data_IF_133433557042
#
_entry.id   IF_133433557042
#
_cell.length_a   1.000
_cell.length_b   1.000
_cell.length_c   1.000
_cell.angle_alpha   90.00
_cell.angle_beta   90.00
_cell.angle_gamma   90.00
#
_symmetry.space_group_name_H-M   'P 1'
#
loop_
_entity.id
_entity.type
_entity.pdbx_description
1 polymer ?
#
# COMPACT_ATOMS: atom_id res chain seq x y z
N UNK A 1 -12.53 -17.39 0.36
CA UNK A 1 -13.10 -16.10 0.29
C UNK A 1 -12.81 -15.20 -0.99
N UNK A 2 -13.45 -14.58 -1.83
CA UNK A 2 -12.34 -13.71 -2.44
C UNK A 2 -12.67 -12.55 -1.59
N UNK A 3 -11.45 -11.88 -1.58
CA UNK A 3 -11.21 -10.55 -1.29
C UNK A 3 -11.95 -9.62 -1.65
N UNK A 4 -12.82 -8.81 -1.33
CA UNK A 4 -13.41 -7.59 -1.81
C UNK A 4 -12.51 -6.87 -2.46
N UNK A 5 -13.14 -6.31 -3.78
CA UNK A 5 -12.45 -5.42 -4.60
C UNK A 5 -12.83 -4.11 -3.73
N UNK A 6 -11.90 -3.37 -3.45
CA UNK A 6 -12.22 -2.06 -2.03
C UNK A 6 -12.45 -1.09 -3.52
N UNK A 7 -13.41 -0.43 -3.18
CA UNK A 7 -13.98 0.91 -4.05
C UNK A 7 -12.72 1.78 -4.26
N UNK A 8 -12.54 2.44 -5.64
CA UNK A 8 -11.51 2.90 -5.30
C UNK A 8 -11.73 4.44 -4.68
N UNK A 9 -10.46 5.25 -3.96
CA UNK A 9 -10.55 6.25 -3.43
C UNK A 9 -9.74 7.46 -4.47
N UNK A 10 -10.71 8.39 -4.41
CA UNK A 10 -10.39 9.26 -4.94
C UNK A 10 -9.47 10.77 -3.89
N UNK A 11 -8.68 10.40 -4.55
CA UNK A 11 -7.95 11.72 -3.45
C UNK A 11 -7.59 13.37 -3.53
N UNK A 12 -7.88 13.16 -4.87
CA UNK A 12 -7.97 14.93 -5.62
C UNK A 12 -9.17 15.51 -5.04
N UNK A 13 -9.42 16.90 -4.96
CA UNK A 13 -10.24 17.74 -4.55
C UNK A 13 -11.53 17.14 -5.54
N UNK A 14 -12.59 18.00 -5.22
CA UNK A 14 -13.91 18.22 -6.22
C UNK A 14 -13.67 19.42 -7.23
N UNK A 15 -12.75 20.08 -7.25
CA UNK A 15 -12.31 21.28 -8.11
C UNK A 15 -10.85 20.48 -8.97
N UNK A 16 -10.43 19.58 -8.32
CA UNK A 16 -9.67 18.62 -9.14
C UNK A 16 -10.32 17.78 -10.47
N UNK A 17 -10.98 17.06 -9.55
CA UNK A 17 -12.66 16.54 -10.46
C UNK A 17 -12.82 16.86 -11.22
N UNK A 18 -13.29 18.33 -11.39
CA UNK A 18 -14.16 18.94 -12.13
C UNK A 18 -13.44 19.14 -13.36
N UNK A 19 -12.34 19.47 -13.26
CA UNK A 19 -10.97 19.90 -14.16
C UNK A 19 -10.89 19.09 -14.50
N UNK A 20 -10.75 17.31 -14.25
CA UNK A 20 -10.11 16.39 -15.04
C UNK A 20 -11.29 15.50 -15.75
N UNK A 21 -12.39 16.01 -15.65
CA UNK A 21 -13.87 15.39 -15.90
C UNK A 21 -13.83 14.14 -15.09
N UNK A 22 -14.03 14.27 -13.86
CA UNK A 22 -13.81 13.06 -12.89
C UNK A 22 -15.10 13.31 -11.85
N UNK A 23 -15.50 14.03 -11.86
CA UNK A 23 -16.75 14.22 -10.59
C UNK A 23 -17.52 13.01 -10.63
N UNK A 24 -18.19 11.80 -11.73
CA UNK A 24 -18.92 10.86 -10.85
C UNK A 24 -17.49 10.32 -10.16
N UNK A 25 -16.64 9.60 -10.40
CA UNK A 25 -15.21 8.93 -9.61
C UNK A 25 -14.90 9.62 -8.30
N UNK A 26 -14.93 10.99 -8.42
CA UNK A 26 -14.86 11.76 -6.90
C UNK A 26 -16.38 11.22 -6.19
N UNK A 27 -17.47 11.78 -6.92
CA UNK A 27 -19.04 11.89 -5.80
C UNK A 27 -18.63 10.40 -5.26
N UNK A 28 -18.63 9.05 -5.89
CA UNK A 28 -18.67 7.86 -5.83
C UNK A 28 -18.01 7.46 -4.40
N UNK A 29 -16.18 8.36 -4.58
CA UNK A 29 -15.37 7.92 -3.36
C UNK A 29 -16.10 8.52 -2.38
N UNK A 30 -16.52 10.26 -2.69
CA UNK A 30 -16.86 10.47 -1.32
C UNK A 30 -17.92 9.62 -0.82
N UNK A 31 -18.83 9.10 -1.30
CA UNK A 31 -20.35 8.62 -0.79
C UNK A 31 -19.40 7.63 0.14
N UNK A 32 -18.59 7.01 -0.25
CA UNK A 32 -18.25 5.54 0.16
C UNK A 32 -17.27 5.99 1.69
N UNK A 33 -16.17 7.10 1.26
CA UNK A 33 -15.65 8.04 2.64
C UNK A 33 -16.85 8.00 3.84
N UNK A 34 -17.96 8.43 3.36
CA UNK A 34 -19.00 9.06 4.61
C UNK A 34 -19.08 7.76 4.94
N UNK A 35 -19.54 6.71 3.84
CA UNK A 35 -20.52 5.02 4.77
C UNK A 35 -19.24 4.56 5.60
N UNK A 36 -17.85 4.86 5.60
CA UNK A 36 -16.50 5.16 5.88
C UNK A 36 -16.53 4.93 8.12
N UNK A 37 -16.68 6.52 7.48
CA UNK A 37 -17.00 7.28 9.00
C UNK A 37 -17.63 7.08 9.92
N UNK A 38 -19.44 6.58 8.89
CA UNK A 38 -19.87 5.90 9.88
C UNK A 38 -19.83 4.66 10.39
N UNK A 39 -19.68 3.87 10.25
CA UNK A 39 -18.66 2.46 9.89
C UNK A 39 -17.69 2.83 11.29
N UNK A 40 -16.70 3.99 10.73
CA UNK A 40 -16.42 4.09 12.12
C UNK A 40 -16.76 4.30 13.34
N UNK A 41 -17.98 5.03 13.19
CA UNK A 41 -18.60 5.46 14.46
C UNK A 41 -19.50 4.73 14.97
N UNK A 42 -20.12 3.41 14.19
CA UNK A 42 -20.69 3.23 14.59
C UNK A 42 -19.91 1.78 15.45
N UNK A 43 -18.72 1.22 15.24
CA UNK A 43 -18.08 0.29 15.83
C UNK A 43 -17.70 0.98 17.47
N UNK A 44 -17.11 2.24 17.29
CA UNK A 44 -16.80 3.21 18.55
C UNK A 44 -18.17 3.15 19.40
N UNK A 45 -19.50 3.33 18.97
CA UNK A 45 -20.68 3.26 19.70
C UNK A 45 -20.76 1.68 20.37
N UNK A 46 -20.68 1.03 19.59
CA UNK A 46 -20.99 -0.52 19.97
C UNK A 46 -19.93 -1.28 20.93
N UNK A 47 -18.97 -0.74 20.37
CA UNK A 47 -18.03 -1.12 21.52
C UNK A 47 -17.27 -0.49 22.84
N UNK A 48 -17.69 0.87 23.02
CA UNK A 48 -17.46 1.78 23.83
C UNK A 48 -17.80 0.85 25.16
N UNK A 49 -16.98 0.99 26.18
CA UNK A 49 -17.38 0.41 27.27
C UNK A 49 -18.61 1.60 28.06
N UNK A 50 -19.76 1.30 28.16
CA UNK A 50 -20.80 2.05 29.40
C UNK A 50 -20.46 2.38 30.51
N UNK A 51 -19.33 1.78 31.23
CA UNK A 51 -18.69 2.48 32.78
C UNK A 51 -17.59 2.92 32.00
N UNK A 52 -17.18 2.71 31.36
CA UNK A 52 -15.37 3.81 30.70
C UNK A 52 -15.62 4.61 29.16
N UNK A 53 -16.56 5.05 29.12
CA UNK A 53 -16.32 5.61 27.62
C UNK A 53 -15.24 6.15 26.80
N UNK A 54 -14.17 6.09 27.38
CA UNK A 54 -12.79 5.95 27.15
C UNK A 54 -12.41 5.20 26.93
N UNK A 55 -12.59 3.56 27.21
CA UNK A 55 -12.15 2.80 26.83
C UNK A 55 -12.84 1.87 24.96
N UNK A 56 -11.31 1.59 24.08
CA UNK A 56 -12.38 1.29 23.10
C UNK A 56 -11.27 -0.03 23.08
N UNK A 57 -11.93 -1.39 22.67
CA UNK A 57 -11.09 -2.48 22.42
C UNK A 57 -9.48 -1.93 21.59
N UNK A 58 -8.95 -2.68 21.64
CA UNK A 58 -7.52 -2.77 20.62
C UNK A 58 -8.11 -3.36 19.11
N UNK A 59 -8.94 -4.19 18.69
CA UNK A 59 -9.44 -4.71 17.63
C UNK A 59 -10.56 -3.97 16.76
N UNK A 60 -10.91 -2.79 17.69
CA UNK A 60 -12.08 -1.77 17.28
C UNK A 60 -12.46 -1.42 15.98
N UNK A 61 -11.30 -1.10 14.96
CA UNK A 61 -11.18 -0.59 13.60
C UNK A 61 -10.79 -2.28 12.48
N UNK A 62 -10.64 -3.27 13.00
CA UNK A 62 -10.49 -4.22 12.32
C UNK A 62 -11.74 -4.63 11.67
N UNK A 63 -12.73 -4.88 11.88
CA UNK A 63 -14.24 -4.43 10.94
C UNK A 63 -13.93 -3.84 9.81
N UNK A 64 -13.77 -2.26 10.10
CA UNK A 64 -13.99 -1.58 9.23
C UNK A 64 -12.95 -1.39 8.21
N UNK A 65 -11.41 -1.89 8.30
CA UNK A 65 -10.32 -2.49 7.61
C UNK A 65 -10.61 -3.44 6.91
N UNK A 66 -11.52 -4.34 6.99
CA UNK A 66 -11.60 -5.98 6.61
C UNK A 66 -12.98 -5.12 5.83
N UNK A 67 -13.61 -4.54 5.72
CA UNK A 67 -15.09 -3.62 4.71
C UNK A 67 -14.62 -2.72 3.88
N UNK A 68 -13.72 -1.33 4.61
CA UNK A 68 -13.28 -0.28 3.26
C UNK A 68 -11.85 -0.33 3.15
N UNK A 69 -10.89 -0.95 3.67
CA UNK A 69 -9.54 -1.46 3.31
C UNK A 69 -8.97 -0.23 3.86
N UNK A 70 -7.59 -0.54 3.90
CA UNK A 70 -6.55 0.24 4.71
C UNK A 70 -6.39 1.92 4.30
N UNK A 71 -6.24 1.95 2.96
CA UNK A 71 -6.10 3.21 2.06
C UNK A 71 -7.28 4.33 2.67
N UNK A 72 -8.11 3.26 2.51
CA UNK A 72 -9.56 4.45 2.95
C UNK A 72 -9.76 4.65 3.94
N UNK A 73 -9.90 3.58 5.04
CA UNK A 73 -9.98 4.15 6.28
C UNK A 73 -8.92 4.75 6.49
N UNK A 74 -7.35 4.68 6.44
CA UNK A 74 -6.91 5.82 6.98
C UNK A 74 -6.73 7.49 6.07
N UNK A 75 -7.53 7.66 5.03
CA UNK A 75 -8.06 8.61 4.61
C UNK A 75 -8.87 9.53 5.01
N UNK A 76 -10.22 8.53 5.66
CA UNK A 76 -10.85 8.94 6.72
C UNK A 76 -10.56 9.43 7.72
N UNK A 77 -9.30 8.50 8.82
CA UNK A 77 -9.06 9.10 9.56
C UNK A 77 -8.24 10.53 9.77
N UNK A 78 -7.44 10.17 8.81
CA UNK A 78 -6.62 11.89 8.35
C UNK A 78 -6.86 12.81 8.52
N UNK A 79 -8.64 13.17 7.43
CA UNK A 79 -9.06 13.91 7.43
C UNK A 79 -9.47 14.20 8.92
N UNK A 80 -10.03 13.50 9.47
CA UNK A 80 -10.60 13.94 10.94
C UNK A 80 -9.19 14.16 11.80
N UNK A 81 -8.36 13.47 11.65
CA UNK A 81 -7.16 14.19 12.24
C UNK A 81 -6.71 15.74 12.20
N UNK A 82 -6.72 16.26 10.32
CA UNK A 82 -6.35 17.04 10.40
C UNK A 82 -7.29 18.29 10.78
N UNK A 83 -8.92 17.55 10.57
CA UNK A 83 -9.72 19.22 10.79
C UNK A 83 -9.93 19.39 12.53
N UNK A 84 -9.28 18.13 13.16
CA UNK A 84 -9.18 18.42 14.33
C UNK A 84 -8.16 19.38 14.53
N UNK A 85 -6.60 19.14 14.27
CA UNK A 85 -5.76 20.00 14.44
C UNK A 85 -5.70 21.22 14.05
N UNK A 86 -6.28 21.64 13.18
CA UNK A 86 -6.77 22.79 12.30
C UNK A 86 -7.48 24.07 13.54
N UNK A 87 -8.30 23.36 14.63
CA UNK A 87 -8.78 24.02 15.65
C UNK A 87 -7.64 23.97 16.32
N UNK A 88 -7.46 25.31 17.23
CA UNK A 88 -6.39 25.58 18.45
C UNK A 88 -6.53 25.12 19.44
N UNK A 89 -7.93 25.02 19.83
CA UNK A 89 -8.18 24.51 21.18
C UNK A 89 -8.65 23.16 20.97
N UNK A 90 -8.14 22.05 19.88
CA UNK A 90 -8.15 21.18 19.93
C UNK A 90 -6.65 20.20 20.00
N UNK A 91 -6.12 20.98 19.48
CA UNK A 91 -4.34 20.98 18.62
C UNK A 91 -3.98 19.86 20.28
N UNK A 92 -3.82 20.12 21.03
CA UNK A 92 -3.51 19.62 22.53
C UNK A 92 -4.29 18.38 22.80
N UNK A 93 -5.09 17.83 22.15
CA UNK A 93 -5.75 16.39 22.19
C UNK A 93 -5.42 15.68 21.02
N UNK A 94 -4.86 16.23 19.94
CA UNK A 94 -3.99 15.11 18.72
C UNK A 94 -2.66 14.98 19.18
N UNK A 95 -2.71 13.74 19.52
CA UNK A 95 -0.93 12.91 19.35
C UNK A 95 -0.29 13.59 18.35
N UNK A 96 1.00 13.99 18.49
CA UNK A 96 2.26 14.19 17.76
C UNK A 96 2.21 12.75 16.21
N UNK A 97 2.15 11.91 16.97
CA UNK A 97 1.92 10.23 16.44
C UNK A 97 0.79 10.66 14.96
N UNK A 98 -0.26 10.47 15.65
CA UNK A 98 -1.43 11.19 14.87
C UNK A 98 -1.29 12.35 13.58
N UNK A 99 -0.44 13.59 13.75
CA UNK A 99 -0.56 14.54 13.39
C UNK A 99 0.46 14.04 12.22
N UNK A 100 1.98 13.38 12.58
CA UNK A 100 2.68 12.60 11.59
C UNK A 100 1.92 11.81 10.49
N UNK A 101 1.07 10.89 11.09
CA UNK A 101 0.41 9.64 10.24
C UNK A 101 -0.23 10.97 9.36
N UNK A 102 -1.30 11.78 9.59
CA UNK A 102 -2.09 12.27 8.80
C UNK A 102 -1.34 13.45 7.53
N UNK A 103 -0.05 13.75 7.78
CA UNK A 103 0.88 14.73 6.85
C UNK A 103 1.28 13.84 5.80
N UNK A 104 1.62 12.37 6.61
CA UNK A 104 2.05 11.59 5.51
C UNK A 104 0.72 10.86 4.57
N UNK A 105 -0.28 10.73 4.68
CA UNK A 105 -1.27 10.31 4.42
C UNK A 105 -1.43 11.40 2.83
N UNK A 106 -0.76 12.46 2.77
CA UNK A 106 -0.91 13.64 2.15
C UNK A 106 -2.28 14.19 1.77
N UNK A 107 -3.24 14.48 2.98
CA UNK A 107 -4.65 14.56 2.57
C UNK A 107 -5.07 15.80 2.03
N UNK A 108 -5.52 16.23 1.25
CA UNK A 108 -6.25 17.87 0.77
C UNK A 108 -7.05 17.83 1.29
N UNK A 109 -7.69 18.44 2.22
CA UNK A 109 -9.03 18.65 2.61
C UNK A 109 -10.11 19.18 1.39
N UNK A 110 -11.06 18.57 0.96
CA UNK A 110 -12.19 19.11 0.17
C UNK A 110 -12.90 20.68 0.10
N UNK A 111 -12.03 21.38 0.38
CA UNK A 111 -12.46 22.94 0.55
C UNK A 111 -13.86 23.92 -0.22
N UNK A 112 -14.05 22.89 -1.90
CA UNK A 112 -15.42 22.98 -1.96
C UNK A 112 -16.58 22.98 -1.41
N UNK A 113 -16.65 22.09 -0.82
CA UNK A 113 -17.97 21.53 0.51
C UNK A 113 -17.72 21.98 1.69
N UNK A 114 -16.42 22.55 1.93
CA UNK A 114 -16.28 22.62 4.25
C UNK A 114 -16.76 21.77 4.07
N UNK A 115 -17.06 20.09 4.35
CA UNK A 115 -17.75 18.93 4.74
C UNK A 115 -16.22 18.21 4.93
N UNK A 116 -15.77 18.30 6.22
CA UNK A 116 -14.84 16.57 5.99
C UNK A 116 -15.21 15.85 6.99
N UNK A 117 -15.11 14.93 7.02
CA UNK A 117 -14.83 13.38 7.38
C UNK A 117 -15.32 12.98 8.93
N UNK A 118 -16.21 13.71 9.36
CA UNK A 118 -16.46 13.71 10.87
C UNK A 118 -16.82 12.82 11.78
N UNK A 119 -16.10 11.85 12.37
CA UNK A 119 -16.30 11.04 12.88
C UNK A 119 -16.90 11.55 14.13
N UNK A 120 -17.85 11.44 14.69
CA UNK A 120 -18.14 11.64 15.65
C UNK A 120 -17.93 10.77 16.65
N UNK A 121 -16.68 11.46 17.93
CA UNK A 121 -15.98 10.62 18.09
C UNK A 121 -15.50 11.73 19.43
N UNK A 122 -14.48 11.27 20.36
CA UNK A 122 -13.59 11.96 21.05
C UNK A 122 -12.62 11.95 20.09
N UNK A 123 -11.69 13.29 19.82
CA UNK A 123 -10.03 13.10 19.36
C UNK A 123 -9.32 12.00 20.52
N UNK A 124 -9.53 11.43 21.67
CA UNK A 124 -8.43 10.61 22.33
C UNK A 124 -8.73 9.32 21.41
N UNK A 125 -10.21 8.90 20.68
CA UNK A 125 -10.76 7.96 20.52
C UNK A 125 -10.41 7.81 19.05
N UNK A 126 -10.03 8.66 17.89
CA UNK A 126 -9.48 9.02 17.14
C UNK A 126 -8.19 8.56 17.23
N UNK A 127 -7.27 9.26 17.41
CA UNK A 127 -5.72 8.98 17.73
C UNK A 127 -5.70 7.27 18.43
N UNK A 128 -6.75 6.81 19.00
CA UNK A 128 -6.31 5.53 19.71
C UNK A 128 -6.69 4.80 18.23
N UNK A 129 -7.97 4.81 17.08
CA UNK A 129 -7.69 4.19 15.95
C UNK A 129 -6.98 4.18 15.28
N UNK A 130 -6.11 5.62 14.83
CA UNK A 130 -5.19 5.72 14.37
C UNK A 130 -3.85 4.58 14.63
N UNK A 131 -3.58 4.38 15.80
CA UNK A 131 -2.29 3.54 16.18
C UNK A 131 -3.28 2.12 15.69
N UNK A 132 -4.49 2.07 16.12
CA UNK A 132 -5.06 0.66 15.64
C UNK A 132 -4.58 0.13 13.98
N UNK A 133 -4.56 0.99 13.34
CA UNK A 133 -4.74 0.87 11.79
C UNK A 133 -2.97 1.20 11.54
N UNK A 134 -2.09 1.59 12.38
CA UNK A 134 -1.18 1.44 12.43
C UNK A 134 -0.39 0.42 12.61
N UNK A 135 -0.82 -0.17 13.70
CA UNK A 135 -0.29 -1.42 14.27
C UNK A 135 -0.99 -2.35 13.88
N UNK A 136 -2.01 -2.81 12.95
CA UNK A 136 -2.57 -3.45 12.06
C UNK A 136 -1.67 -3.32 10.50
N UNK A 137 -1.07 -2.19 9.68
CA UNK A 137 -0.50 -2.15 8.67
C UNK A 137 1.22 -2.24 9.07
N UNK A 138 1.26 -2.33 10.35
CA UNK A 138 2.64 -3.17 10.45
C UNK A 138 2.86 -4.38 10.96
N UNK A 139 1.95 -4.91 11.05
CA UNK A 139 1.20 -6.74 11.13
C UNK A 139 1.37 -7.16 9.71
N UNK A 140 1.11 -6.28 8.86
CA UNK A 140 1.52 -6.87 7.21
C UNK A 140 2.85 -7.51 7.14
N UNK A 141 3.94 -6.63 7.81
CA UNK A 141 5.30 -7.03 7.46
C UNK A 141 5.87 -6.85 6.54
N UNK A 142 5.19 -5.50 5.86
CA UNK A 142 5.32 -4.97 4.42
C UNK A 142 6.94 -4.04 4.44
N UNK A 143 7.57 -4.41 3.67
CA UNK A 143 8.45 -3.38 3.02
C UNK A 143 8.41 -1.86 2.95
N UNK A 144 9.34 -1.08 3.31
CA UNK A 144 9.26 0.12 2.81
C UNK A 144 10.63 0.76 2.95
N UNK A 145 10.70 2.14 2.46
CA UNK A 145 12.34 3.17 2.07
C UNK A 145 13.15 2.60 3.19
N UNK A 146 13.19 2.30 4.27
CA UNK A 146 13.96 2.58 5.67
C UNK A 146 14.48 0.77 5.18
N UNK A 147 13.97 -0.37 4.61
CA UNK A 147 14.45 -1.58 4.06
C UNK A 147 15.24 -1.45 3.15
N UNK A 148 15.97 -0.31 2.23
CA UNK A 148 16.43 -0.49 1.14
C UNK A 148 17.43 -0.34 1.36
N UNK A 149 18.67 -0.24 0.89
CA UNK A 149 20.05 0.10 0.92
C UNK A 149 20.33 1.32 0.13
N UNK A 150 19.72 1.20 -0.92
CA UNK A 150 20.08 2.05 -2.10
C UNK A 150 18.57 2.67 -2.87
N UNK A 151 18.40 3.95 -2.97
CA UNK A 151 17.90 4.48 -4.28
C UNK A 151 17.62 3.74 -5.67
N UNK A 152 16.50 4.16 -6.23
CA UNK A 152 16.08 3.61 -7.23
C UNK A 152 17.24 4.75 -8.67
N UNK A 153 17.58 5.68 -8.00
CA UNK A 153 18.83 6.16 -9.01
C UNK A 153 19.96 6.50 -8.58
N UNK A 154 20.22 5.90 -7.27
CA UNK A 154 22.02 5.74 -6.81
C UNK A 154 23.01 4.94 -7.59
N UNK A 155 22.74 3.78 -8.41
CA UNK A 155 23.33 2.80 -9.46
C UNK A 155 22.64 2.24 -10.11
N UNK A 156 22.72 1.21 -10.95
CA UNK A 156 22.18 0.40 -11.67
C UNK A 156 21.41 -0.63 -10.84
N UNK A 157 20.67 -0.87 -11.12
CA UNK A 157 19.68 -2.00 -10.45
C UNK A 157 19.20 -3.39 -11.14
N UNK A 158 20.00 -3.50 -12.44
CA UNK A 158 20.00 -4.82 -12.73
C UNK A 158 20.47 -5.70 -12.14
N UNK A 159 19.77 -7.41 -11.92
CA UNK A 159 20.51 -8.05 -11.36
C UNK A 159 19.86 -8.14 -9.85
N UNK A 160 19.39 -7.29 -9.11
CA UNK A 160 19.38 -6.56 -7.48
C UNK A 160 17.42 -6.84 -7.14
N UNK A 161 17.14 -7.34 -5.65
CA UNK A 161 15.95 -6.79 -5.70
C UNK A 161 15.77 -6.10 -5.18
N UNK A 162 14.53 -5.21 -5.62
CA UNK A 162 13.63 -4.05 -5.66
C UNK A 162 12.36 -4.21 -4.55
N UNK A 163 12.50 -3.30 -3.55
CA UNK A 163 10.97 -3.39 -3.13
C UNK A 163 9.83 -2.48 -3.88
N UNK A 164 8.74 -2.61 -3.88
CA UNK A 164 7.87 -2.00 -4.89
C UNK A 164 7.06 -1.39 -3.91
N UNK A 165 6.41 -0.39 -4.06
CA UNK A 165 5.59 0.41 -3.21
C UNK A 165 4.19 -0.01 -2.95
N UNK A 166 3.64 0.02 -1.95
CA UNK A 166 2.85 -0.41 -1.66
C UNK A 166 1.03 0.43 -2.15
N UNK A 167 1.34 1.69 -2.61
CA UNK A 167 0.52 2.03 -3.43
C UNK A 167 0.56 1.74 -4.38
N UNK A 168 1.54 1.04 -5.33
CA UNK A 168 1.56 0.97 -6.39
C UNK A 168 1.18 -0.38 -6.86
N UNK A 169 0.76 -1.36 -5.51
CA UNK A 169 -0.13 -2.71 -5.20
C UNK A 169 -1.73 -2.08 -5.00
N UNK A 170 -2.61 -3.37 -5.72
CA UNK A 170 -3.90 -3.20 -4.68
C UNK A 170 -3.80 -3.70 -3.59
N UNK A 171 -4.46 -3.23 -2.86
CA UNK A 171 -4.52 -3.68 -1.04
C UNK A 171 -4.53 -5.57 -1.16
N UNK A 172 -5.69 -6.06 -1.93
CA UNK A 172 -5.64 -7.67 -1.85
C UNK A 172 -4.08 -8.36 -1.93
N UNK A 173 -3.64 -7.69 -2.72
CA UNK A 173 -1.73 -8.17 -2.78
C UNK A 173 -0.89 -7.55 -1.69
N UNK A 174 -1.18 -6.99 -0.71
CA UNK A 174 -0.06 -6.38 0.13
C UNK A 174 0.24 -7.45 0.81
N UNK A 175 1.28 -7.69 0.53
CA UNK A 175 1.99 -9.16 1.27
C UNK A 175 3.80 -9.01 0.75
N UNK A 176 4.80 -9.15 1.60
CA UNK A 176 6.18 -9.60 1.39
C UNK A 176 6.40 -9.53 0.29
N UNK A 177 5.81 -10.79 -0.06
CA UNK A 177 5.75 -12.27 -1.28
C UNK A 177 5.61 -11.09 -2.89
N UNK A 178 4.74 -10.40 -2.37
CA UNK A 178 4.05 -8.94 -4.08
C UNK A 178 5.21 -8.35 -3.74
N UNK A 179 5.96 -7.62 -2.99
CA UNK A 179 6.65 -6.21 -2.91
C UNK A 179 7.94 -6.58 -3.53
N UNK A 180 8.57 -8.02 -3.17
CA UNK A 180 9.91 -8.04 -4.08
C UNK A 180 10.26 -8.73 -5.52
N UNK A 181 11.10 -8.25 -5.79
CA UNK A 181 11.69 -8.20 -7.77
C UNK A 181 12.25 -8.06 -7.53
N UNK A 182 12.97 -9.22 -8.42
CA UNK A 182 14.04 -9.37 -9.46
C UNK A 182 14.24 -8.53 -10.32
N UNK A 183 15.30 -7.58 -10.44
CA UNK A 183 14.92 -7.01 -11.73
C UNK A 183 16.03 -7.56 -13.24
N UNK A 184 15.47 -7.89 -14.13
CA UNK A 184 15.43 -9.10 -14.75
C UNK A 184 16.68 -7.86 -16.16
N UNK A 185 16.52 -6.58 -16.00
CA UNK A 185 17.66 -5.86 -17.38
C UNK A 185 16.04 -4.58 -17.67
N UNK A 186 16.20 -3.94 -18.49
CA UNK A 186 15.40 -2.58 -18.93
C UNK A 186 16.25 -0.95 -18.59
N UNK A 187 15.95 -0.40 -19.43
CA UNK A 187 16.76 1.34 -19.27
C UNK A 187 16.30 1.57 -18.24
N UNK A 188 14.76 1.51 -17.54
CA UNK A 188 15.26 1.97 -16.06
C UNK A 188 15.65 1.65 -14.79
N UNK A 189 16.67 0.16 -15.32
CA UNK A 189 17.83 0.00 -14.66
C UNK A 189 19.02 0.72 -14.21
N UNK A 190 19.38 1.52 -15.90
CA UNK A 190 20.33 2.23 -15.32
C UNK A 190 19.80 3.91 -14.76
N UNK A 191 20.24 4.65 -13.73
CA UNK A 191 20.14 5.56 -13.35
C UNK A 191 20.08 7.11 -14.18
N UNK A 192 21.30 6.57 -15.35
CA UNK A 192 21.49 7.81 -16.25
C UNK A 192 20.66 7.63 -17.32
N UNK A 193 19.70 6.24 -17.59
CA UNK A 193 18.99 6.36 -18.92
C UNK A 193 17.93 6.97 -18.80
N UNK A 194 16.89 7.91 -20.13
CA UNK A 194 15.94 8.59 -20.00
C UNK A 194 14.47 7.64 -19.60
N UNK A 195 15.05 6.39 -20.11
CA UNK A 195 13.90 5.20 -19.92
C UNK A 195 13.51 4.73 -18.94
N UNK A 196 12.13 4.43 -18.01
CA UNK A 196 12.00 3.98 -16.68
C UNK A 196 11.55 2.83 -16.78
N UNK A 197 11.43 1.80 -18.07
CA UNK A 197 10.89 0.47 -17.41
C UNK A 197 11.87 -0.05 -17.41
N UNK A 198 11.34 -1.31 -16.55
CA UNK A 198 12.22 -2.18 -15.37
C UNK A 198 11.62 -3.82 -15.98
N UNK A 199 11.80 -4.60 -16.64
CA UNK A 199 11.59 -5.78 -16.75
C UNK A 199 11.96 -6.55 -15.47
N UNK A 200 11.12 -7.11 -14.55
CA UNK A 200 10.85 -7.72 -13.28
C UNK A 200 10.60 -9.02 -13.03
N UNK A 201 11.01 -9.81 -12.40
CA UNK A 201 10.22 -10.89 -12.00
C UNK A 201 10.08 -11.24 -10.22
N UNK A 202 8.37 -11.15 -9.91
CA UNK A 202 8.05 -11.21 -8.83
C UNK A 202 8.58 -12.72 -8.25
N UNK A 203 8.93 -12.51 -6.76
CA UNK A 203 9.82 -13.40 -6.07
C UNK A 203 9.28 -14.35 -5.27
N UNK A 204 7.38 -14.02 -5.00
CA UNK A 204 6.80 -14.47 -4.60
C UNK A 204 6.22 -15.96 -5.30
N UNK A 205 5.17 -15.18 -6.63
CA UNK A 205 5.14 -15.67 -7.76
C UNK A 205 5.39 -16.32 -9.11
N UNK A 206 6.49 -15.50 -8.85
CA UNK A 206 7.47 -16.29 -10.44
C UNK A 206 7.10 -15.30 -11.76
N UNK A 207 6.01 -14.06 -11.25
CA UNK A 207 5.24 -13.77 -12.42
C UNK A 207 6.49 -12.15 -12.77
N UNK A 208 6.66 -12.19 -13.96
CA UNK A 208 7.55 -11.63 -14.83
C UNK A 208 6.80 -10.40 -16.22
N UNK A 209 6.69 -9.25 -15.26
CA UNK A 209 6.45 -7.69 -15.89
C UNK A 209 7.10 -6.31 -16.23
N UNK A 210 6.85 -5.91 -17.03
CA UNK A 210 7.33 -4.06 -17.01
C UNK A 210 6.43 -3.33 -16.11
N UNK A 211 7.27 -3.07 -15.34
CA UNK A 211 7.02 -1.77 -14.19
C UNK A 211 7.67 -0.50 -14.50
N UNK A 212 7.85 0.65 -14.24
CA UNK A 212 7.77 1.87 -14.45
C UNK A 212 9.26 2.32 -13.06
N UNK A 213 10.19 2.41 -12.77
CA UNK A 213 11.11 3.11 -11.82
C UNK A 213 10.70 3.77 -11.06
N UNK A 214 9.96 4.67 -10.82
CA UNK A 214 9.14 5.20 -9.77
C UNK A 214 8.22 4.33 -9.05
N UNK A 215 7.57 3.01 -9.59
CA UNK A 215 7.05 1.55 -8.49
C UNK A 215 7.52 1.51 -7.41
N UNK A 216 9.05 1.68 -7.55
CA UNK A 216 9.98 0.68 -6.29
C UNK A 216 10.12 1.80 -5.69
N UNK A 217 10.58 1.63 -4.12
CA UNK A 217 11.14 2.39 -3.08
C UNK A 217 12.23 2.46 -3.11
N UNK A 218 13.35 1.40 -4.05
CA UNK A 218 14.92 0.98 -3.37
C UNK A 218 15.07 -0.41 -4.23
N UNK A 219 16.73 -0.44 -3.99
CA UNK A 219 16.98 -2.14 -3.62
C UNK A 219 16.98 -2.36 -2.17
N UNK A 220 16.71 -3.55 -2.10
CA UNK A 220 16.24 -4.20 -0.81
C UNK A 220 17.70 -4.27 0.04
N UNK A 221 17.99 -4.17 1.28
CA UNK A 221 19.42 -4.63 1.61
C UNK A 221 19.34 -5.86 2.22
N UNK A 222 20.77 -6.11 2.12
CA UNK A 222 20.11 -7.81 2.36
C UNK A 222 19.95 -8.22 4.18
N UNK A 223 20.31 -7.40 4.56
CA UNK A 223 20.15 -7.83 5.91
C UNK A 223 18.37 -8.32 6.28
N UNK A 224 17.36 -7.55 5.40
CA UNK A 224 16.27 -7.65 5.54
C UNK A 224 15.59 -8.79 4.29
N UNK A 225 16.52 -9.37 3.56
CA UNK A 225 16.03 -10.56 2.58
C UNK A 225 15.51 -11.82 3.62
N UNK A 226 14.71 -12.25 3.19
CA UNK A 226 13.63 -12.97 4.23
C UNK A 226 14.00 -14.52 2.99
N UNK A 227 14.48 -15.79 3.91
CA UNK A 227 14.80 -16.95 3.81
C UNK A 227 14.38 -17.48 2.84
N UNK A 228 12.56 -17.16 2.36
CA UNK A 228 11.85 -17.31 1.30
C UNK A 228 12.45 -16.99 0.08
N UNK A 229 12.48 -16.08 -0.15
CA UNK A 229 13.14 -14.91 -1.01
C UNK A 229 14.58 -15.17 -1.93
N UNK A 230 15.52 -15.48 -0.54
CA UNK A 230 16.80 -16.18 -0.92
C UNK A 230 16.70 -17.91 -1.37
N UNK A 231 15.93 -18.25 -1.02
CA UNK A 231 15.80 -19.47 -2.22
C UNK A 231 14.84 -19.51 -3.27
N UNK A 232 13.97 -18.62 -3.29
CA UNK A 232 13.51 -18.30 -4.70
C UNK A 232 14.65 -17.59 -5.58
N UNK A 233 15.50 -16.81 -5.05
CA UNK A 233 16.62 -16.13 -6.11
C UNK A 233 17.39 -17.54 -6.30
N UNK A 234 17.79 -18.48 -5.86
CA UNK A 234 18.53 -19.22 -6.12
C UNK A 234 18.21 -20.22 -6.84
N UNK A 235 16.82 -20.15 -6.74
CA UNK A 235 16.24 -20.90 -8.28
C UNK A 235 15.98 -19.80 -9.48
N UNK A 236 16.17 -19.22 -9.07
CA UNK A 236 15.90 -18.54 -10.67
C UNK A 236 17.28 -17.86 -11.09
N UNK A 237 18.19 -18.28 -10.33
CA UNK A 237 19.78 -17.66 -11.01
C UNK A 237 20.48 -19.12 -11.49
N UNK A 238 19.50 -20.58 -10.72
CA UNK A 238 20.23 -21.99 -11.24
C UNK A 238 20.29 -21.74 -12.76
N UNK A 239 21.20 -22.17 -13.67
CA UNK A 239 21.19 -22.81 -14.78
C UNK A 239 19.82 -23.17 -15.46
N UNK A 240 18.68 -23.46 -16.39
CA UNK A 240 17.96 -24.08 -16.85
C UNK A 240 18.47 -24.94 -17.13
N UNK A 241 18.53 -26.10 -16.84
CA UNK A 241 19.44 -28.00 -17.82
C UNK A 241 18.27 -27.96 -18.90
N UNK A 242 18.54 -27.09 -19.98
CA UNK A 242 17.55 -27.41 -20.75
C UNK A 242 17.83 -28.82 -21.58
N UNK A 243 17.07 -29.47 -21.26
CA UNK A 243 16.35 -30.70 -22.12
C UNK A 243 16.35 -30.44 -23.51
N UNK A 244 17.57 -30.69 -24.13
CA UNK A 244 18.05 -31.00 -24.89
C UNK A 244 17.92 -32.40 -25.49
N UNK A 245 17.02 -33.03 -25.35
CA UNK A 245 16.60 -34.36 -26.13
C UNK A 245 16.88 -34.13 -27.36
N UNK A 246 17.54 -34.41 -28.19
CA UNK A 246 17.88 -34.79 -29.76
C UNK A 246 17.00 -36.14 -29.99
N UNK A 247 15.97 -35.63 -31.18
CA UNK A 247 15.60 -36.73 -31.48
C UNK A 247 16.61 -37.73 -32.27
N UNK A 248 16.46 -38.58 -31.68
CA UNK A 248 17.31 -40.12 -32.10
C UNK A 248 16.04 -40.37 -33.52
N UNK A 249 17.59 -40.34 -34.89
CA UNK A 249 16.72 -40.31 -35.51
C UNK A 249 17.18 -42.22 -36.42
N UNK A 250 15.57 -42.53 -36.48
CA UNK A 250 16.13 -44.13 -36.69
C UNK A 250 16.46 -43.76 -37.59
N UNK A 251 17.35 -44.39 -37.85
CA UNK A 251 18.19 -44.83 -39.19
C UNK A 251 17.01 -46.50 -39.86
N UNK A 252 16.08 -45.65 -41.25
CA UNK A 252 15.86 -46.97 -42.07
C UNK A 252 16.15 -47.44 -42.60
N UNK A 253 16.14 -49.35 -42.80
CA UNK A 253 17.06 -49.97 -43.48
C UNK A 253 16.02 -50.16 -44.39
N UNK A 254 16.80 -49.76 -45.79
CA UNK A 254 16.55 -50.53 -47.19
C UNK A 254 16.67 -52.37 -47.17
N UNK A 255 15.46 -52.85 -47.49
CA UNK A 255 15.56 -54.28 -48.04
C UNK A 255 14.42 -54.88 -48.74
#
# INVERSE_FOLDING_TARGET
MATPDYPYLYRGSGGDAARLHEEELWEKSFRENVCCARAIEKEIRQRADPNDPSFLPDDCIAPVLEQYGFKRVSYVLAHTVEENDAIPALRSLVSEEAREWANRQNVIPDAAYGRYYEVDAAIADVNRLVRQVQEAYQALGLFDREHCALGMYDENVEGKVLVMKPDTLLEKFWSPENQLWLANGGFGCDPKASGRAIHATCLGDGESVYWNREDFCGVLDEQYLPAWALEKLESLRAPTQSHNAAPVMGGMKMG
#
